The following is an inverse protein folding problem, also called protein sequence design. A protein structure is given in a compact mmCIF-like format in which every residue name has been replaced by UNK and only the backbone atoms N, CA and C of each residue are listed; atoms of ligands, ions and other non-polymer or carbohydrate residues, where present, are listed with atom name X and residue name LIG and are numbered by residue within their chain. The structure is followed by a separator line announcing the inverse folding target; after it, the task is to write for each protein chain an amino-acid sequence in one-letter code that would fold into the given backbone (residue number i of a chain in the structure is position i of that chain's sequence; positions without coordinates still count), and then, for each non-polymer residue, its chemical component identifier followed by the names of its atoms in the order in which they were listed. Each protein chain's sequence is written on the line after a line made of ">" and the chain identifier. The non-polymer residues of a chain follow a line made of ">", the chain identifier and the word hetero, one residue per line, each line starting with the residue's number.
data_IF_293987737794
#
_entry.id   IF_293987737794
#
_cell.length_a   1.000
_cell.length_b   1.000
_cell.length_c   1.000
_cell.angle_alpha   90.00
_cell.angle_beta   90.00
_cell.angle_gamma   90.00
#
_symmetry.space_group_name_H-M   'P 1'
#
loop_
_entity.id
_entity.type
_entity.pdbx_description
1 polymer ?
#
# COMPACT_ATOMS: atom_id res chain seq x y z
N UNK A 1 -5.11 -9.31 -17.54
CA UNK A 1 -3.57 -10.20 -18.25
C UNK A 1 -3.30 -10.38 -16.58
N UNK A 2 -3.40 -11.52 -15.86
CA UNK A 2 -3.20 -11.59 -14.89
C UNK A 2 -1.64 -11.63 -14.61
N UNK A 3 -1.20 -11.01 -13.43
CA UNK A 3 0.50 -10.39 -13.39
C UNK A 3 1.19 -11.78 -12.79
N UNK A 4 2.34 -11.81 -13.66
CA UNK A 4 3.32 -13.53 -13.45
C UNK A 4 3.89 -13.40 -12.13
N UNK A 5 3.82 -12.50 -11.42
CA UNK A 5 4.07 -12.36 -9.71
C UNK A 5 3.06 -13.20 -9.18
N UNK A 6 1.89 -13.20 -9.74
CA UNK A 6 1.01 -13.74 -8.83
C UNK A 6 0.76 -15.08 -8.62
N UNK A 7 1.54 -15.70 -10.31
CA UNK A 7 1.26 -16.61 -10.19
C UNK A 7 2.50 -17.60 -8.93
N UNK A 8 3.76 -16.92 -9.25
CA UNK A 8 4.91 -16.90 -8.48
C UNK A 8 4.44 -17.26 -6.54
N UNK A 9 3.66 -15.99 -6.10
CA UNK A 9 3.02 -16.08 -4.96
C UNK A 9 2.80 -17.11 -4.58
N UNK A 10 1.20 -17.33 -5.40
CA UNK A 10 0.64 -18.50 -5.37
C UNK A 10 1.35 -20.04 -5.01
N UNK A 11 2.73 -20.48 -6.75
CA UNK A 11 3.16 -21.81 -5.98
C UNK A 11 4.15 -21.07 -4.68
N UNK A 12 4.73 -20.07 -4.31
CA UNK A 12 5.45 -20.20 -3.15
C UNK A 12 4.71 -20.05 -1.73
N UNK A 13 3.58 -20.01 -1.91
CA UNK A 13 2.42 -20.13 -0.88
C UNK A 13 1.87 -21.55 -0.76
N UNK A 14 1.58 -22.27 -1.81
CA UNK A 14 1.55 -23.66 -1.90
C UNK A 14 1.60 -24.23 -0.80
N UNK A 15 0.75 -25.18 0.05
CA UNK A 15 1.17 -25.87 1.04
C UNK A 15 1.49 -24.90 2.39
N UNK A 16 1.47 -23.20 2.38
CA UNK A 16 1.25 -23.34 3.86
C UNK A 16 -0.10 -23.65 4.96
N UNK A 17 -0.03 -23.68 5.81
CA UNK A 17 -0.97 -23.85 6.46
C UNK A 17 -1.44 -22.31 7.39
N UNK A 18 -2.37 -21.82 6.90
CA UNK A 18 -3.21 -21.28 7.19
C UNK A 18 -3.83 -21.31 8.77
N UNK A 19 -4.42 -20.09 9.70
CA UNK A 19 -3.95 -18.88 9.69
C UNK A 19 -2.27 -18.17 9.50
N UNK A 20 -2.18 -17.60 8.67
CA UNK A 20 -0.12 -17.28 8.87
C UNK A 20 -0.18 -15.52 9.19
N UNK A 21 0.86 -14.87 9.54
CA UNK A 21 1.37 -13.65 9.21
C UNK A 21 2.09 -13.54 8.44
N UNK A 22 1.82 -11.88 8.20
CA UNK A 22 2.99 -11.59 6.88
C UNK A 22 4.07 -11.92 6.69
N UNK A 23 5.09 -11.70 8.02
CA UNK A 23 6.49 -12.15 8.17
C UNK A 23 6.68 -13.91 8.07
N UNK A 24 5.47 -14.44 8.16
CA UNK A 24 5.90 -15.82 7.72
C UNK A 24 5.45 -16.36 6.42
N UNK A 25 4.59 -15.59 5.61
CA UNK A 25 4.37 -15.30 4.38
C UNK A 25 5.85 -15.38 3.42
N UNK A 26 6.50 -13.99 4.26
CA UNK A 26 8.17 -13.46 3.76
C UNK A 26 9.02 -14.28 3.91
N UNK A 27 8.88 -15.03 4.75
CA UNK A 27 10.06 -16.18 5.16
C UNK A 27 9.76 -17.40 4.72
N UNK A 28 8.43 -17.86 4.33
CA UNK A 28 8.60 -19.05 3.32
C UNK A 28 8.83 -18.76 2.16
N UNK A 29 8.47 -17.93 1.49
CA UNK A 29 8.76 -17.44 0.25
C UNK A 29 10.03 -17.17 -0.08
N UNK A 30 10.88 -16.60 0.84
CA UNK A 30 12.11 -16.60 0.83
C UNK A 30 12.98 -17.39 0.83
N UNK A 31 12.39 -18.50 1.84
CA UNK A 31 12.90 -20.17 1.67
C UNK A 31 12.36 -20.92 0.36
N UNK A 32 11.68 -20.40 -0.04
CA UNK A 32 11.26 -21.20 -1.41
C UNK A 32 12.13 -20.69 -2.27
N UNK A 33 13.01 -19.35 -2.23
CA UNK A 33 13.58 -18.70 -3.47
C UNK A 33 12.86 -17.99 -3.97
N UNK A 34 11.93 -17.35 -3.87
CA UNK A 34 10.99 -16.17 -4.60
C UNK A 34 11.97 -15.35 -4.85
N UNK A 35 11.70 -14.52 -6.32
CA UNK A 35 12.43 -13.88 -6.58
C UNK A 35 12.05 -12.31 -5.23
N UNK A 36 13.12 -11.10 -5.54
CA UNK A 36 13.00 -10.52 -5.04
C UNK A 36 12.05 -9.16 -5.20
N UNK A 37 11.56 -9.50 -6.18
CA UNK A 37 9.99 -8.71 -6.70
C UNK A 37 8.74 -9.40 -5.66
N UNK A 38 8.71 -10.84 -5.96
CA UNK A 38 7.87 -11.25 -4.77
C UNK A 38 7.76 -10.55 -3.94
N UNK A 39 9.28 -11.02 -2.90
CA UNK A 39 9.57 -10.59 -1.76
C UNK A 39 9.25 -9.33 -1.04
N UNK A 40 9.10 -8.18 -2.10
CA UNK A 40 9.14 -6.61 -1.81
C UNK A 40 7.72 -6.42 -2.09
N UNK A 41 6.86 -7.34 -2.68
CA UNK A 41 5.18 -6.91 -2.75
C UNK A 41 4.78 -7.87 -1.25
N UNK A 42 5.30 -8.93 -1.00
CA UNK A 42 4.85 -9.05 0.30
C UNK A 42 5.56 -8.22 1.68
N UNK A 43 6.31 -7.59 1.55
CA UNK A 43 6.86 -6.75 2.25
C UNK A 43 5.91 -5.87 2.26
N UNK A 44 5.67 -4.88 1.50
CA UNK A 44 4.49 -3.66 1.70
C UNK A 44 3.43 -3.77 2.45
N UNK A 45 2.85 -5.08 2.00
CA UNK A 45 1.67 -5.67 2.53
C UNK A 45 1.70 -5.23 4.27
N UNK A 46 -0.04 -4.85 4.79
CA UNK A 46 0.07 -4.74 6.06
C UNK A 46 0.40 -5.76 7.01
N UNK A 47 0.80 -5.63 7.95
CA UNK A 47 1.01 -6.80 9.21
C UNK A 47 -0.71 -6.86 9.84
N UNK A 48 -1.08 -7.91 9.20
CA UNK A 48 -2.18 -8.71 9.32
C UNK A 48 -2.20 -10.51 9.40
N UNK A 49 -3.22 -11.04 9.98
CA UNK A 49 -3.02 -12.33 9.85
C UNK A 49 -3.88 -12.84 8.58
N UNK A 50 -3.35 -13.36 7.83
CA UNK A 50 -3.85 -13.56 6.46
C UNK A 50 -4.73 -15.19 6.74
N UNK A 51 -5.99 -15.28 6.61
CA UNK A 51 -6.54 -16.73 6.13
C UNK A 51 -6.12 -17.31 5.18
N UNK A 52 -6.04 -16.55 4.01
CA UNK A 52 -6.18 -17.59 2.89
C UNK A 52 -5.64 -16.71 1.62
N UNK A 53 -5.04 -17.32 0.65
CA UNK A 53 -4.62 -16.90 -0.73
C UNK A 53 -5.25 -15.93 -1.27
N UNK A 54 -6.31 -15.85 -1.20
CA UNK A 54 -7.62 -14.93 -1.44
C UNK A 54 -7.55 -13.56 -0.82
N UNK A 55 -7.10 -13.83 0.33
CA UNK A 55 -6.70 -12.21 1.60
C UNK A 55 -5.71 -12.19 1.35
N UNK A 56 -4.55 -12.39 0.68
CA UNK A 56 -3.46 -12.43 0.42
C UNK A 56 -3.20 -11.18 -0.59
N UNK A 57 -4.18 -11.93 -2.01
CA UNK A 57 -4.19 -11.39 -3.02
C UNK A 57 -4.73 -10.58 -3.04
N UNK A 58 -5.70 -9.73 -2.15
CA UNK A 58 -6.72 -8.80 -2.38
C UNK A 58 -6.05 -7.73 -1.05
N UNK A 59 -5.20 -7.27 -0.44
CA UNK A 59 -4.35 -7.18 0.10
C UNK A 59 -2.95 -6.46 -0.39
N UNK A 60 -2.68 -7.33 -1.60
CA UNK A 60 -1.60 -6.86 -2.60
C UNK A 60 -2.09 -6.03 -3.69
N UNK A 61 -3.48 -6.34 -3.89
CA UNK A 61 -4.33 -5.60 -5.19
C UNK A 61 -4.42 -4.37 -4.19
N UNK A 62 -4.83 -4.05 -3.14
CA UNK A 62 -5.12 -3.12 -2.35
C UNK A 62 -3.87 -2.01 -1.91
N UNK A 63 -2.76 -2.96 -1.98
CA UNK A 63 -1.25 -1.85 -1.99
C UNK A 63 -0.59 -1.55 -2.83
N UNK A 64 -0.69 -2.04 -4.05
CA UNK A 64 -0.27 -1.77 -5.37
C UNK A 64 -1.13 -0.64 -5.79
N UNK A 65 -2.23 -0.55 -5.48
CA UNK A 65 -2.77 0.65 -5.97
C UNK A 65 -2.43 1.69 -5.35
N UNK A 66 -2.28 1.77 -3.94
CA UNK A 66 -2.31 2.58 -2.46
C UNK A 66 -0.70 3.80 -3.01
N UNK A 67 0.20 3.16 -3.79
CA UNK A 67 1.50 3.89 -4.05
C UNK A 67 1.07 5.28 -4.71
N UNK A 68 0.32 5.70 -5.14
CA UNK A 68 -0.66 7.05 -5.85
C UNK A 68 -1.25 7.87 -4.53
N UNK A 69 -1.76 7.32 -3.28
CA UNK A 69 -2.10 8.56 -2.21
C UNK A 69 -0.82 9.19 -1.38
N UNK A 70 0.07 9.91 -1.75
CA UNK A 70 0.39 10.89 -1.10
C UNK A 70 -0.87 11.70 -0.97
N UNK A 71 -1.22 11.66 0.63
CA UNK A 71 -2.15 12.98 0.62
C UNK A 71 -1.11 14.29 0.32
N UNK A 72 -1.89 15.15 -0.54
CA UNK A 72 -1.98 16.35 -0.46
C UNK A 72 -2.39 16.59 1.00
N UNK A 73 -2.01 17.20 2.07
CA UNK A 73 -2.38 17.60 2.96
C UNK A 73 -3.32 18.75 2.73
N UNK A 74 -4.56 19.27 3.28
CA UNK A 74 -5.11 19.83 2.48
C UNK A 74 -4.87 21.21 2.93
N UNK A 75 -3.95 21.71 2.24
CA UNK A 75 -3.83 23.19 2.43
C UNK A 75 -5.15 24.02 3.50
N UNK A 76 -4.61 24.06 4.61
CA UNK A 76 -5.26 25.28 5.39
C UNK A 76 -5.49 26.71 5.10
N UNK A 77 -6.25 26.64 4.11
CA UNK A 77 -7.14 27.99 3.99
C UNK A 77 -6.15 29.03 3.60
N UNK A 78 -5.69 29.38 2.17
CA UNK A 78 -5.15 30.78 1.93
C UNK A 78 -6.83 31.33 1.72
N UNK A 79 -7.47 32.70 1.68
CA UNK A 79 -8.32 33.09 1.24
C UNK A 79 -9.72 33.29 1.99
N UNK A 80 -9.89 34.34 3.03
CA UNK A 80 -10.61 35.46 3.09
C UNK A 80 -10.62 37.02 3.88
N UNK A 81 -10.77 37.30 3.45
CA UNK A 81 -11.07 38.69 3.93
C UNK A 81 -10.14 39.49 5.31
N UNK A 82 -9.14 40.46 4.50
CA UNK A 82 -8.80 41.92 5.26
C UNK A 82 -7.90 42.56 4.04
N UNK A 83 -8.42 42.86 2.77
CA UNK A 83 -8.19 43.93 1.91
C UNK A 83 -8.73 45.37 2.54
N UNK A 84 -7.93 45.88 3.50
CA UNK A 84 -8.16 46.97 3.61
C UNK A 84 -8.34 47.89 2.66
N UNK A 85 -9.00 48.62 2.52
CA UNK A 85 -8.76 49.33 1.27
C UNK A 85 -8.14 50.61 1.63
N UNK A 86 -7.08 50.74 0.26
CA UNK A 86 -6.39 52.29 0.23
C UNK A 86 -7.46 53.08 -0.31
N UNK A 87 -7.46 54.26 0.84
CA UNK A 87 -7.83 55.84 0.06
C UNK A 87 -7.24 56.97 1.35
N UNK A 88 -6.46 57.49 0.88
CA UNK A 88 -6.06 58.74 1.12
C UNK A 88 -6.63 59.50 0.92
N UNK A 89 -7.67 60.59 1.87
CA UNK A 89 -8.30 62.09 1.72
C UNK A 89 -8.07 62.92 3.02
N UNK A 90 -7.65 63.83 2.88
CA UNK A 90 -7.63 65.11 3.80
C UNK A 90 -8.29 65.50 4.27
N UNK A 91 -7.84 66.23 5.89
CA UNK A 91 -8.56 67.24 6.65
C UNK A 91 -7.57 68.26 7.48
#
# INVERSE_FOLDING_TARGET
>A
MRDFAQDRIDAALTGMRYPCERQELVRHATAQGADDEVIGRLCVLPEHHYADLADVHAALERTTHDSGSARPSPTTSQTDAARGPDRRTEV
#
